data_IF_366899347045
#
_entry.id   IF_366899347045
#
_cell.length_a   1.000
_cell.length_b   1.000
_cell.length_c   1.000
_cell.angle_alpha   90.00
_cell.angle_beta   90.00
_cell.angle_gamma   90.00
#
_symmetry.space_group_name_H-M   'P 1'
#
loop_
_entity.id
_entity.type
_entity.pdbx_description
1 polymer ?
#
# COMPACT_ATOMS: atom_id res chain seq x y z
N UNK A 1 9.41 -25.82 -12.19
CA UNK A 1 9.55 -24.71 -12.37
C UNK A 1 10.33 -23.64 -12.12
N UNK A 2 11.62 -22.98 -13.25
CA UNK A 2 12.21 -21.81 -12.57
C UNK A 2 11.17 -20.94 -12.19
N UNK A 3 11.59 -19.81 -11.32
CA UNK A 3 11.27 -18.41 -10.92
C UNK A 3 11.00 -17.92 -12.20
N UNK A 4 9.29 -17.54 -11.95
CA UNK A 4 9.43 -15.95 -12.97
C UNK A 4 9.26 -14.64 -13.01
N UNK A 5 9.97 -13.83 -13.12
CA UNK A 5 9.47 -12.30 -12.70
C UNK A 5 8.12 -11.77 -12.99
N UNK A 6 7.20 -11.34 -12.11
CA UNK A 6 5.90 -10.81 -12.94
C UNK A 6 6.04 -9.62 -12.43
N UNK A 7 5.04 -8.52 -13.10
CA UNK A 7 4.57 -7.25 -12.51
C UNK A 7 3.43 -7.15 -11.37
N UNK A 8 3.60 -6.75 -10.49
CA UNK A 8 2.64 -6.93 -9.77
C UNK A 8 2.04 -5.32 -9.09
N UNK A 9 0.93 -5.20 -9.57
CA UNK A 9 0.58 -3.43 -9.87
C UNK A 9 -0.30 -3.62 -8.42
N UNK A 10 0.22 -2.63 -8.28
CA UNK A 10 -1.68 -1.85 -7.33
C UNK A 10 -1.74 -0.61 -7.74
N UNK A 11 -2.73 -0.17 -7.06
CA UNK A 11 -3.18 0.93 -7.78
C UNK A 11 -4.05 1.33 -6.41
N UNK A 12 -3.95 2.93 -6.22
CA UNK A 12 -4.39 4.28 -5.69
C UNK A 12 -5.79 4.20 -5.99
N UNK A 13 -6.82 4.10 -5.91
CA UNK A 13 -8.03 4.88 -7.05
C UNK A 13 -8.61 5.55 -5.96
N UNK A 14 -9.15 6.68 -6.32
CA UNK A 14 -9.91 7.86 -5.43
C UNK A 14 -11.08 7.69 -6.17
N UNK A 15 -12.02 8.00 -4.90
CA UNK A 15 -13.29 7.36 -4.66
C UNK A 15 -14.18 9.18 -4.39
N UNK A 16 -13.19 10.08 -4.36
CA UNK A 16 -13.60 11.56 -3.44
C UNK A 16 -13.48 12.35 -4.67
N UNK A 17 -13.68 13.89 -4.32
CA UNK A 17 -13.84 14.99 -5.12
C UNK A 17 -12.12 15.37 -5.41
N UNK A 18 -11.39 15.18 -4.59
CA UNK A 18 -9.82 14.92 -4.73
C UNK A 18 -9.56 14.85 -6.13
N UNK A 19 -8.40 14.72 -6.62
CA UNK A 19 -7.71 14.07 -8.01
C UNK A 19 -6.06 13.92 -7.23
N UNK A 20 -5.80 12.63 -7.74
CA UNK A 20 -4.49 11.66 -7.56
C UNK A 20 -3.49 12.14 -8.46
N UNK A 21 -2.43 13.96 -8.76
CA UNK A 21 -1.50 13.46 -9.44
C UNK A 21 -0.54 12.62 -9.98
N UNK A 22 0.02 12.02 -8.78
CA UNK A 22 0.68 10.87 -8.52
C UNK A 22 1.33 10.58 -7.39
N UNK A 23 3.22 10.41 -7.36
CA UNK A 23 3.25 10.63 -6.01
C UNK A 23 4.74 9.38 -6.13
N UNK A 24 5.16 8.96 -5.52
CA UNK A 24 6.01 7.48 -5.04
C UNK A 24 5.83 7.17 -3.76
N UNK A 25 6.36 5.78 -3.53
CA UNK A 25 6.68 5.37 -2.29
C UNK A 25 7.92 4.36 -2.09
N UNK A 26 9.06 4.69 -0.51
CA UNK A 26 9.97 4.80 -0.46
C UNK A 26 10.57 3.24 0.38
N UNK A 27 10.83 2.09 0.00
CA UNK A 27 10.98 0.68 0.25
C UNK A 27 11.92 1.40 1.72
N UNK A 28 11.27 0.68 2.67
CA UNK A 28 12.01 1.34 4.25
C UNK A 28 12.47 0.31 4.46
N UNK A 29 11.23 -1.20 4.57
CA UNK A 29 11.87 -2.52 5.01
C UNK A 29 10.87 -3.41 3.98
N UNK A 30 11.29 -4.82 3.99
CA UNK A 30 10.46 -5.73 2.84
C UNK A 30 10.67 -6.97 3.54
N UNK A 31 10.05 -8.05 2.68
CA UNK A 31 10.10 -9.50 3.30
C UNK A 31 9.30 -9.63 1.54
N UNK A 32 10.42 -10.71 1.05
CA UNK A 32 9.88 -11.64 -0.06
C UNK A 32 10.07 -12.96 0.51
N UNK A 33 9.52 -13.73 -0.33
CA UNK A 33 9.54 -14.88 -0.74
C UNK A 33 10.78 -15.73 -0.92
N UNK A 34 11.13 -16.40 -0.61
CA UNK A 34 12.58 -17.16 -1.03
C UNK A 34 12.69 -17.55 -1.96
N UNK A 35 13.68 -16.58 -2.79
CA UNK A 35 13.90 -16.89 -4.18
C UNK A 35 13.01 -16.11 -5.41
N UNK A 36 12.09 -15.40 -4.88
CA UNK A 36 10.87 -14.73 -5.59
C UNK A 36 11.60 -13.56 -6.06
N UNK A 37 12.88 -12.75 -5.91
CA UNK A 37 13.72 -11.80 -6.44
C UNK A 37 15.36 -11.93 -6.27
N UNK A 38 15.42 -13.38 -7.21
CA UNK A 38 17.04 -13.35 -6.95
C UNK A 38 18.11 -12.71 -7.74
N UNK A 39 17.45 -11.30 -8.75
CA UNK A 39 17.95 -10.16 -9.26
C UNK A 39 18.00 -9.08 -8.19
N UNK A 40 17.34 -8.79 -7.31
CA UNK A 40 17.09 -7.86 -6.37
C UNK A 40 16.48 -6.30 -6.92
N UNK A 41 15.39 -6.74 -7.67
CA UNK A 41 14.83 -5.60 -8.15
C UNK A 41 13.99 -4.86 -7.04
N UNK A 42 14.10 -5.55 -5.97
CA UNK A 42 13.13 -4.62 -4.99
C UNK A 42 14.52 -4.58 -3.86
N UNK A 43 14.58 -3.31 -3.24
CA UNK A 43 15.84 -3.25 -2.07
C UNK A 43 15.36 -2.10 -1.60
N UNK A 44 15.68 -2.11 -0.29
CA UNK A 44 15.10 -0.64 1.10
C UNK A 44 15.95 0.44 0.21
N UNK A 45 15.47 1.91 0.55
CA UNK A 45 15.60 2.86 -0.34
C UNK A 45 15.18 3.25 -1.80
N UNK A 46 14.57 2.01 -2.18
CA UNK A 46 14.35 2.00 -3.69
C UNK A 46 13.37 2.97 -3.71
N UNK A 47 12.86 3.96 -4.76
CA UNK A 47 11.77 5.03 -5.02
C UNK A 47 11.05 3.88 -6.01
N UNK A 48 9.61 3.93 -5.88
CA UNK A 48 8.36 3.59 -6.59
C UNK A 48 8.03 4.39 -7.15
N UNK A 49 7.68 4.49 -8.40
CA UNK A 49 6.51 5.45 -8.51
C UNK A 49 5.51 5.50 -8.90
N UNK A 50 5.00 6.29 -8.60
CA UNK A 50 2.99 6.53 -9.00
C UNK A 50 2.74 7.10 -9.49
N UNK A 51 2.72 6.45 -10.59
CA UNK A 51 1.69 7.37 -11.97
C UNK A 51 0.67 7.88 -11.47
N UNK A 52 0.02 9.03 -12.63
CA UNK A 52 -1.06 9.83 -12.28
C UNK A 52 -2.00 9.02 -12.02
N UNK A 53 -2.49 7.60 -12.92
CA UNK A 53 -3.44 7.01 -12.83
C UNK A 53 -3.52 6.08 -11.24
N UNK A 54 -2.81 6.48 -10.30
CA UNK A 54 -2.51 5.82 -9.45
C UNK A 54 -1.66 4.41 -9.06
N UNK A 55 -1.34 4.42 -10.04
CA UNK A 55 -0.80 2.87 -10.38
C UNK A 55 1.16 2.70 -10.32
N UNK A 56 1.34 1.56 -9.27
CA UNK A 56 2.44 1.56 -8.86
C UNK A 56 2.81 -0.09 -8.61
N UNK A 57 4.01 -0.45 -9.53
CA UNK A 57 4.31 -1.62 -9.64
C UNK A 57 5.64 -2.56 -8.97
N UNK A 58 5.83 -3.28 -8.62
CA UNK A 58 6.64 -4.01 -8.10
C UNK A 58 6.90 -5.62 -9.10
N UNK A 59 8.02 -5.38 -9.45
CA UNK A 59 8.70 -6.76 -10.37
C UNK A 59 8.94 -7.98 -9.24
N UNK A 60 8.46 -9.11 -9.05
CA UNK A 60 8.59 -10.28 -8.34
C UNK A 60 7.84 -11.38 -8.45
N UNK A 61 8.41 -12.38 -8.13
CA UNK A 61 7.79 -13.45 -8.53
C UNK A 61 6.53 -13.57 -7.30
N UNK A 62 5.69 -14.53 -7.52
CA UNK A 62 4.40 -15.37 -6.48
C UNK A 62 4.82 -16.83 -5.75
N UNK A 63 4.95 -16.44 -5.31
CA UNK A 63 4.95 -17.60 -4.16
C UNK A 63 4.43 -17.28 -2.44
N UNK A 64 3.22 -17.68 -2.60
CA UNK A 64 2.95 -17.23 -1.03
C UNK A 64 3.62 -17.90 0.09
N UNK A 65 3.78 -17.96 1.23
CA UNK A 65 4.49 -18.31 2.04
C UNK A 65 4.14 -17.77 3.45
N UNK A 66 4.20 -18.76 4.66
CA UNK A 66 3.71 -18.24 5.84
C UNK A 66 4.83 -17.24 6.79
N UNK A 67 6.14 -17.59 5.90
CA UNK A 67 7.47 -16.78 6.56
C UNK A 67 6.86 -15.05 6.12
N UNK A 68 6.64 -14.93 5.06
CA UNK A 68 5.94 -13.62 4.81
C UNK A 68 4.83 -13.16 6.00
N UNK A 69 3.99 -13.78 5.81
CA UNK A 69 2.49 -13.22 6.81
C UNK A 69 3.27 -13.05 8.18
N UNK A 70 4.19 -14.09 8.54
CA UNK A 70 4.44 -14.02 10.01
C UNK A 70 5.38 -12.96 10.34
N UNK A 71 6.25 -12.34 9.76
CA UNK A 71 7.03 -10.80 9.32
C UNK A 71 5.86 -10.03 9.16
N UNK A 72 4.96 -9.84 8.26
CA UNK A 72 3.90 -8.81 8.29
C UNK A 72 3.67 -8.32 9.49
N UNK A 73 2.82 -9.85 10.39
CA UNK A 73 2.49 -10.08 11.82
C UNK A 73 3.12 -8.73 12.85
N UNK A 74 4.40 -9.48 12.86
CA UNK A 74 5.46 -8.87 13.57
C UNK A 74 5.46 -6.94 13.93
N UNK A 75 5.23 -6.54 12.25
CA UNK A 75 5.31 -5.26 12.54
C UNK A 75 4.16 -4.33 12.07
N UNK A 76 3.03 -4.80 12.08
CA UNK A 76 1.97 -4.95 11.26
C UNK A 76 0.58 -5.36 12.49
N UNK A 77 0.01 -4.36 13.49
CA UNK A 77 -0.53 -4.99 14.22
C UNK A 77 -2.20 -5.43 13.05
N UNK A 78 -2.69 -6.51 13.52
CA UNK A 78 -4.36 -6.66 12.48
C UNK A 78 -5.31 -5.05 12.73
N UNK A 79 -5.75 -4.66 13.97
CA UNK A 79 -6.24 -3.65 13.70
C UNK A 79 -5.89 -2.73 13.20
N UNK A 80 -4.70 -2.33 12.75
CA UNK A 80 -3.55 -0.89 11.65
C UNK A 80 -3.57 -1.83 10.28
N UNK A 81 -4.37 -2.76 10.20
CA UNK A 81 -4.75 -3.02 8.58
C UNK A 81 -6.41 -2.98 7.96
N UNK A 82 -6.27 -2.98 6.90
CA UNK A 82 -7.60 -2.75 6.44
C UNK A 82 -8.38 -3.84 6.77
N UNK A 83 -8.25 -5.46 7.29
CA UNK A 83 -8.58 -6.43 7.05
C UNK A 83 -9.12 -6.85 8.75
N UNK A 84 -8.18 -5.92 9.73
CA UNK A 84 -8.38 -6.67 10.78
C UNK A 84 -8.32 -8.17 11.33
N UNK A 85 -7.70 -8.44 10.44
CA UNK A 85 -7.13 -10.20 10.81
C UNK A 85 -5.62 -10.23 10.15
N UNK A 86 -4.99 -11.33 10.40
CA UNK A 86 -3.62 -11.36 9.98
C UNK A 86 -3.47 -11.97 8.71
N UNK A 87 -2.76 -11.88 7.32
CA UNK A 87 -2.69 -13.12 6.26
C UNK A 87 -2.25 -14.44 6.93
N UNK A 88 -2.56 -15.25 6.16
CA UNK A 88 -2.19 -16.50 6.23
C UNK A 88 -0.52 -16.64 5.55
N UNK A 89 -0.71 -16.31 4.32
CA UNK A 89 0.25 -16.16 3.38
C UNK A 89 0.32 -15.17 2.66
N UNK A 90 1.30 -14.33 2.37
CA UNK A 90 2.19 -13.50 1.60
C UNK A 90 3.17 -13.75 0.15
N UNK A 91 2.82 -13.11 -0.52
CA UNK A 91 3.93 -13.70 -1.80
C UNK A 91 5.73 -12.62 -1.21
N UNK A 92 4.70 -11.22 -1.01
CA UNK A 92 5.91 -10.07 -0.49
C UNK A 92 5.09 -9.40 0.40
N UNK A 93 5.81 -8.48 0.96
CA UNK A 93 5.29 -7.84 1.47
C UNK A 93 6.43 -6.59 1.65
N UNK A 94 6.05 -5.07 1.67
CA UNK A 94 6.75 -3.71 1.70
C UNK A 94 6.06 -2.86 2.73
N UNK A 95 7.18 -2.71 3.82
CA UNK A 95 6.94 -1.14 4.37
C UNK A 95 7.57 0.15 4.06
N UNK A 96 6.93 1.27 4.16
CA UNK A 96 7.64 2.46 3.48
C UNK A 96 7.24 3.75 3.42
N UNK A 97 7.62 4.91 3.23
CA UNK A 97 7.03 6.23 3.34
C UNK A 97 5.94 6.49 1.73
N UNK A 98 4.96 6.58 1.86
CA UNK A 98 4.03 6.79 0.62
C UNK A 98 4.01 8.70 0.29
N UNK A 99 4.19 8.95 -0.38
CA UNK A 99 4.03 10.24 -0.53
C UNK A 99 3.01 10.38 -2.00
N UNK A 100 2.01 11.07 -1.76
CA UNK A 100 1.04 11.27 -2.90
C UNK A 100 0.92 13.10 -2.91
N UNK A 101 1.15 13.17 -4.60
CA UNK A 101 0.60 14.67 -5.14
C UNK A 101 -0.78 14.82 -5.07
N UNK A 102 -2.01 15.38 -4.81
CA UNK A 102 -2.88 15.66 -5.06
C UNK A 102 -3.51 17.19 -4.77
N UNK A 103 -4.79 17.21 -5.82
CA UNK A 103 -5.63 18.51 -5.50
C UNK A 103 -6.78 18.31 -4.59
N UNK A 104 -6.92 18.74 -3.83
CA UNK A 104 -7.88 18.85 -2.80
C UNK A 104 -9.75 19.17 -3.85
N UNK A 105 -9.59 19.73 -4.60
CA UNK A 105 -10.46 20.44 -5.19
C UNK A 105 -10.59 21.77 -5.54
N UNK A 106 -9.54 22.55 -5.07
CA UNK A 106 -9.52 24.11 -5.35
C UNK A 106 -8.31 24.42 -6.52
N UNK A 107 -7.83 23.15 -6.97
CA UNK A 107 -7.09 23.93 -8.21
C UNK A 107 -5.18 23.81 -7.35
N UNK A 108 -4.84 23.43 -6.10
CA UNK A 108 -3.33 24.22 -5.76
C UNK A 108 -3.09 22.11 -5.73
N UNK A 109 -2.09 21.75 -6.00
CA UNK A 109 -1.10 21.17 -5.79
C UNK A 109 -0.45 20.94 -4.53
N UNK A 110 -1.13 19.62 -3.97
CA UNK A 110 0.22 19.97 -2.45
C UNK A 110 0.77 18.28 -2.23
N UNK A 111 1.53 17.87 -1.57
CA UNK A 111 2.51 17.03 -1.46
C UNK A 111 1.98 16.38 -0.20
N UNK A 112 1.23 15.26 -0.03
CA UNK A 112 1.32 14.75 1.16
C UNK A 112 2.19 13.57 2.00
N UNK A 113 2.92 12.99 2.62
CA UNK A 113 4.07 12.41 3.09
C UNK A 113 3.02 11.04 4.81
N UNK A 114 2.88 9.92 4.11
CA UNK A 114 2.55 9.11 4.83
C UNK A 114 3.67 8.40 5.54
N UNK A 115 3.99 7.90 6.38
CA UNK A 115 5.07 7.30 7.30
C UNK A 115 4.84 5.66 7.27
N UNK A 116 5.40 4.96 7.16
CA UNK A 116 5.05 3.29 7.70
C UNK A 116 3.82 2.66 7.15
N UNK A 117 3.92 3.04 5.81
CA UNK A 117 2.39 2.15 5.12
C UNK A 117 3.40 1.13 4.21
N UNK A 118 1.90 -0.05 4.61
CA UNK A 118 2.58 -1.56 4.64
C UNK A 118 1.11 -2.02 3.22
N UNK A 119 2.25 -2.33 2.90
CA UNK A 119 1.80 -3.20 1.11
C UNK A 119 2.07 -4.63 1.26
N UNK A 120 1.39 -5.65 1.22
CA UNK A 120 1.40 -6.61 0.74
C UNK A 120 0.28 -7.05 -0.20
N UNK A 121 1.07 -8.24 -0.89
CA UNK A 121 0.30 -9.33 -1.50
C UNK A 121 -0.03 -10.71 -1.40
N UNK A 122 -1.12 -11.31 -1.07
CA UNK A 122 -1.13 -12.70 -0.92
C UNK A 122 -2.10 -12.89 -2.10
N UNK A 123 -2.83 -14.23 -1.77
CA UNK A 123 -3.52 -14.83 -2.78
C UNK A 123 -4.46 -15.25 -2.47
N UNK A 124 -5.73 -15.28 -2.70
CA UNK A 124 -7.37 -15.95 -2.93
C UNK A 124 -7.87 -16.62 -4.22
N UNK A 125 -8.31 -17.97 -3.78
CA UNK A 125 -8.43 -18.71 -4.88
C UNK A 125 -7.91 -18.45 -6.00
N UNK A 126 -8.40 -17.71 -7.11
CA UNK A 126 -7.54 -17.48 -8.05
C UNK A 126 -7.55 -15.95 -8.37
N UNK A 127 -7.31 -14.82 -7.56
CA UNK A 127 -7.08 -13.67 -7.47
C UNK A 127 -6.02 -13.45 -6.48
N UNK A 128 -4.93 -12.62 -6.80
CA UNK A 128 -3.96 -11.70 -5.99
C UNK A 128 -4.53 -10.79 -5.24
N UNK A 129 -4.60 -10.66 -4.04
CA UNK A 129 -5.47 -9.72 -3.15
C UNK A 129 -4.21 -8.86 -2.25
N UNK A 130 -4.17 -7.79 -2.67
CA UNK A 130 -3.25 -6.69 -1.80
C UNK A 130 -3.61 -6.52 -0.35
N UNK A 131 -3.35 -6.36 0.10
CA UNK A 131 -2.90 -5.78 1.67
C UNK A 131 -2.63 -4.48 2.28
N UNK A 132 -3.38 -3.74 2.74
CA UNK A 132 -3.23 -2.40 2.81
C UNK A 132 -2.99 -2.53 4.57
N UNK A 133 -2.47 -1.44 5.00
CA UNK A 133 -1.59 -0.87 6.47
C UNK A 133 -0.96 -0.34 7.00
N UNK A 134 -0.53 0.24 8.10
CA UNK A 134 0.63 0.84 8.29
C UNK A 134 1.40 0.64 9.89
N UNK A 135 2.09 1.24 10.60
CA UNK A 135 2.72 0.80 11.89
C UNK A 135 1.72 1.44 13.01
N UNK A 136 1.00 2.52 12.54
CA UNK A 136 0.24 3.72 13.46
C UNK A 136 -1.52 4.20 12.78
N UNK A 137 -1.87 3.27 12.10
CA UNK A 137 -2.77 3.22 11.72
C UNK A 137 -4.56 2.50 12.36
N UNK A 138 -5.71 3.34 12.26
CA UNK A 138 -6.74 2.58 12.85
C UNK A 138 -8.06 2.05 11.56
N UNK A 139 -8.13 0.88 11.84
CA UNK A 139 -9.13 0.12 11.25
C UNK A 139 -10.48 0.55 11.37
N UNK A 140 -11.24 0.89 10.96
CA UNK A 140 -12.58 1.78 11.37
C UNK A 140 -13.60 0.89 10.67
N UNK A 141 -13.39 0.03 10.40
CA UNK A 141 -14.49 -0.99 9.70
C UNK A 141 -14.75 -1.18 8.27
N UNK A 142 -15.15 -1.83 7.41
CA UNK A 142 -15.26 -2.19 6.16
C UNK A 142 -14.42 -2.05 5.35
N UNK A 143 -13.58 -2.96 6.19
CA UNK A 143 -12.26 -2.92 4.99
C UNK A 143 -11.15 -1.13 4.88
N UNK A 144 -11.84 -0.66 5.89
CA UNK A 144 -10.84 0.77 6.25
C UNK A 144 -10.18 1.13 7.30
N UNK A 145 -9.05 1.76 6.73
CA UNK A 145 -8.18 2.15 7.63
C UNK A 145 -7.93 4.15 7.43
N UNK A 146 -7.99 4.68 8.68
CA UNK A 146 -7.51 6.10 8.63
C UNK A 146 -5.87 6.34 8.78
N UNK A 147 -5.49 6.99 7.81
CA UNK A 147 -3.89 7.60 7.86
C UNK A 147 -3.65 8.64 7.56
N UNK A 148 -3.14 9.63 8.91
CA UNK A 148 -2.93 10.88 8.82
C UNK A 148 -1.38 10.44 8.10
N UNK A 149 -1.19 12.14 7.31
CA UNK A 149 -0.54 12.12 6.23
C UNK A 149 -0.42 13.66 6.56
N UNK A 150 1.09 14.26 6.43
CA UNK A 150 1.75 15.84 6.23
C UNK A 150 2.38 16.23 4.68
N UNK A 151 1.90 17.56 5.23
CA UNK A 151 2.33 18.29 3.99
C UNK A 151 3.24 19.20 5.16
N UNK A 152 3.91 20.47 4.25
CA UNK A 152 4.70 21.50 4.74
C UNK A 152 3.81 22.22 5.68
N UNK A 153 2.55 22.66 5.02
CA UNK A 153 1.63 23.24 5.64
C UNK A 153 0.30 22.86 6.72
N UNK A 154 0.10 21.30 6.36
CA UNK A 154 -1.19 20.78 6.73
C UNK A 154 -1.09 19.25 7.41
N UNK A 155 -2.15 18.90 8.11
CA UNK A 155 -2.12 17.49 8.19
C UNK A 155 -3.53 17.05 7.36
N UNK A 156 -3.29 15.96 6.98
CA UNK A 156 -4.40 15.49 6.06
C UNK A 156 -4.53 13.71 6.91
N UNK A 157 -6.05 13.55 7.14
CA UNK A 157 -6.36 12.37 7.93
C UNK A 157 -6.83 11.59 6.29
N UNK A 158 -6.76 10.91 6.05
CA UNK A 158 -7.11 10.00 4.53
C UNK A 158 -8.00 8.62 5.24
N UNK A 159 -8.72 8.48 5.03
CA UNK A 159 -9.36 6.84 5.10
C UNK A 159 -8.82 6.16 3.62
N UNK A 160 -8.62 5.18 3.64
CA UNK A 160 -7.94 4.11 2.83
C UNK A 160 -9.32 2.65 2.78
N UNK A 161 -9.68 2.27 1.73
CA UNK A 161 -10.41 0.84 1.78
C UNK A 161 -9.65 0.29 0.80
N UNK A 162 -9.84 -1.08 1.27
CA UNK A 162 -9.54 -2.25 0.61
C UNK A 162 -10.10 -3.34 0.55
N UNK A 163 -10.96 -3.49 -0.63
CA UNK A 163 -11.98 -4.70 -0.67
C UNK A 163 -13.58 -4.19 -1.23
N UNK A 164 -13.06 -3.82 -2.35
CA UNK A 164 -14.05 -3.94 -3.45
C UNK A 164 -14.04 -4.64 -4.19
N UNK A 165 -14.90 -4.60 -5.29
CA UNK A 165 -14.88 -5.10 -6.97
C UNK A 165 -13.55 -5.92 -7.63
N UNK A 166 -12.96 -4.86 -7.32
CA UNK A 166 -11.21 -5.08 -7.56
C UNK A 166 -10.04 -5.33 -6.64
N UNK A 167 -9.10 -6.38 -6.37
CA UNK A 167 -8.88 -7.02 -5.97
C UNK A 167 -6.92 -6.58 -5.82
N UNK A 168 -6.75 -5.52 -6.87
CA UNK A 168 -5.19 -4.69 -6.95
C UNK A 168 -5.78 -2.83 -6.17
N UNK A 169 -6.82 -2.79 -6.09
CA UNK A 169 -7.30 -1.55 -5.92
C UNK A 169 -6.99 -1.07 -4.26
N UNK A 170 -6.50 0.00 -3.94
CA UNK A 170 -6.28 0.73 -2.56
C UNK A 170 -6.98 1.74 -2.97
N UNK A 171 -8.22 2.45 -2.28
CA UNK A 171 -9.37 3.17 -2.71
C UNK A 171 -9.23 4.29 -1.44
N UNK A 172 -9.26 5.83 -2.00
CA UNK A 172 -9.01 6.80 -1.19
C UNK A 172 -10.38 7.45 -1.37
N UNK A 173 -11.40 7.68 0.03
CA UNK A 173 -12.46 7.24 0.07
C UNK A 173 -13.41 8.31 1.49
N UNK A 174 -12.30 8.63 1.72
CA UNK A 174 -12.55 9.78 2.67
C UNK A 174 -10.97 10.79 3.00
N UNK A 175 -11.40 12.39 2.64
CA UNK A 175 -10.18 12.98 3.41
C UNK A 175 -10.55 13.45 4.25
N UNK A 176 -9.57 14.26 5.25
CA UNK A 176 -9.97 15.39 6.28
C UNK A 176 -8.81 16.63 6.41
N UNK A 177 -8.92 17.47 6.27
CA UNK A 177 -7.62 18.75 6.25
C UNK A 177 -8.01 18.89 8.50
N UNK A 178 -6.73 18.67 9.03
CA UNK A 178 -6.92 18.60 10.12
C UNK A 178 -5.74 19.53 10.41
N UNK A 179 -6.32 20.96 11.40
CA UNK A 179 -5.61 21.86 11.31
C UNK A 179 -4.88 21.96 12.57
#
# INVERSE_FOLDING_TARGET
>A
MAMSYRDNDVKFGNKTSLTLIGGNFIIQDLKISPGQDPENKNVVKQKKKIDADGKMTFPVGRHGTDIVANWWKEHISAQHSTFNHDPSDLNFAFIGKLTLVLDLGDGELETYVFPDIALGQGHSSKSNNWWFGGKSRNHIGDNKVTCEGKSAEHKLLVTFRRGGNSVDEIEIVEVKVVG
#
